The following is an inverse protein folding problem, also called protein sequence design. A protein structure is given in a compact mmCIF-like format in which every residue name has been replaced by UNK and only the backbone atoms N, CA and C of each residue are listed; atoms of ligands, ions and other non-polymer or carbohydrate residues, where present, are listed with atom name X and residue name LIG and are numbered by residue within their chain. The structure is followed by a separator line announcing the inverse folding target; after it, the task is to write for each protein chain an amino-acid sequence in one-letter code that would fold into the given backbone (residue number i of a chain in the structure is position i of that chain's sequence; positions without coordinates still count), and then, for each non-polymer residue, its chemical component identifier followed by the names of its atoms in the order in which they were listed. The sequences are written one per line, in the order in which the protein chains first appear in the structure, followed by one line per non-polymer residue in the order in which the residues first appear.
data_IF_319882282618
#
_entry.id   IF_319882282618
#
_cell.length_a   1.000
_cell.length_b   1.000
_cell.length_c   1.000
_cell.angle_alpha   90.00
_cell.angle_beta   90.00
_cell.angle_gamma   90.00
#
_symmetry.space_group_name_H-M   'P 1'
#
loop_
_entity.id
_entity.type
_entity.pdbx_description
1 polymer ?
#
# COMPACT_ATOMS: atom_id res chain seq x y z
N UNK A 1 -4.32 19.72 10.26
CA UNK A 1 -3.02 18.93 9.15
C UNK A 1 -3.97 17.02 9.76
N UNK A 2 -4.29 16.11 8.85
CA UNK A 2 -4.94 15.36 9.90
C UNK A 2 -3.95 13.95 10.03
N UNK A 3 -3.03 13.91 9.05
CA UNK A 3 -2.03 12.98 9.83
C UNK A 3 -0.92 13.50 10.49
N UNK A 4 0.52 13.11 11.60
CA UNK A 4 1.33 13.32 11.44
C UNK A 4 2.34 12.29 12.25
N UNK A 5 3.49 12.65 11.84
CA UNK A 5 4.74 11.50 11.92
C UNK A 5 5.27 10.66 10.72
N UNK A 6 5.67 9.37 10.84
CA UNK A 6 5.94 8.51 9.69
C UNK A 6 4.64 8.12 8.88
N UNK A 7 4.29 8.71 7.78
CA UNK A 7 3.46 8.17 6.65
C UNK A 7 4.33 7.54 5.74
N UNK A 8 3.72 6.29 5.72
CA UNK A 8 4.66 5.41 4.45
C UNK A 8 4.04 5.84 2.95
N UNK A 9 4.27 6.08 1.79
CA UNK A 9 3.81 5.49 0.51
C UNK A 9 3.57 4.06 0.26
N UNK A 10 2.61 3.24 0.57
CA UNK A 10 2.43 1.73 0.57
C UNK A 10 2.70 1.54 -1.11
N UNK A 11 3.40 0.20 -1.12
CA UNK A 11 3.65 0.01 -2.97
C UNK A 11 2.77 -1.31 -2.82
N UNK A 12 1.91 -1.41 -3.54
CA UNK A 12 1.21 -2.59 -4.28
C UNK A 12 1.86 -3.55 -4.79
N UNK A 13 1.42 -4.68 -4.17
CA UNK A 13 2.63 -6.04 -4.46
C UNK A 13 1.93 -6.70 -5.56
N UNK A 14 2.41 -7.26 -6.58
CA UNK A 14 2.22 -7.88 -7.81
C UNK A 14 2.49 -9.41 -7.50
N UNK A 15 1.80 -10.65 -7.70
CA UNK A 15 1.75 -11.72 -8.29
C UNK A 15 2.68 -11.71 -9.67
N UNK A 16 3.31 -13.20 -9.96
CA UNK A 16 3.62 -13.68 -11.00
C UNK A 16 2.51 -12.99 -12.28
N UNK A 17 1.76 -13.23 -11.99
CA UNK A 17 0.45 -13.24 -13.01
C UNK A 17 0.25 -11.77 -13.52
N UNK A 18 0.80 -11.08 -12.50
CA UNK A 18 0.54 -9.30 -12.86
C UNK A 18 -1.20 -8.88 -11.44
N UNK A 19 -1.60 -10.20 -10.94
CA UNK A 19 -2.59 -9.54 -10.00
C UNK A 19 -2.12 -8.99 -9.40
N UNK A 20 -2.87 -8.51 -8.12
CA UNK A 20 -2.77 -7.57 -6.90
C UNK A 20 -2.31 -8.82 -5.87
N UNK A 21 -0.93 -8.84 -5.35
CA UNK A 21 -1.06 -9.48 -4.10
C UNK A 21 -1.57 -9.19 -2.70
N UNK A 22 -2.65 -9.70 -2.71
CA UNK A 22 -3.42 -9.10 -1.29
C UNK A 22 -2.69 -9.51 0.04
N UNK A 23 -2.21 -10.86 0.08
CA UNK A 23 -1.42 -11.77 1.27
C UNK A 23 0.21 -10.44 1.39
N UNK A 24 0.54 -10.32 0.45
CA UNK A 24 1.96 -9.25 0.51
C UNK A 24 1.18 -8.09 1.11
N UNK A 25 0.20 -7.29 0.81
CA UNK A 25 0.01 -6.43 1.39
C UNK A 25 -0.88 -6.49 2.29
N UNK A 26 -1.27 -7.52 3.50
CA UNK A 26 -1.35 -7.89 4.89
C UNK A 26 0.33 -7.65 5.48
N UNK A 27 0.78 -8.60 4.90
CA UNK A 27 2.24 -8.58 5.05
C UNK A 27 2.93 -7.24 5.54
N UNK A 28 2.86 -6.19 4.59
CA UNK A 28 3.84 -4.87 4.62
C UNK A 28 2.62 -4.18 5.91
N UNK A 29 1.63 -4.28 6.08
CA UNK A 29 0.47 -3.71 6.69
C UNK A 29 0.75 -4.12 7.98
N UNK A 30 1.47 -5.66 8.20
CA UNK A 30 1.76 -5.81 9.94
C UNK A 30 3.67 -5.99 9.94
N UNK A 31 3.95 -5.47 9.18
CA UNK A 31 5.19 -5.06 9.51
C UNK A 31 5.54 -3.39 9.97
N UNK A 32 4.25 -2.41 9.00
CA UNK A 32 4.22 -1.14 9.50
C UNK A 32 3.50 -1.15 10.42
N UNK A 33 2.66 -2.10 11.03
CA UNK A 33 1.73 -2.28 12.37
C UNK A 33 2.90 -2.24 13.37
N UNK A 34 3.88 -3.08 13.29
CA UNK A 34 5.28 -3.81 14.18
C UNK A 34 6.16 -2.67 14.39
N UNK A 35 6.42 -1.68 13.41
CA UNK A 35 7.44 -0.38 13.54
C UNK A 35 6.38 0.52 13.98
N UNK A 36 5.14 0.82 14.23
CA UNK A 36 4.50 1.95 14.35
C UNK A 36 4.78 3.18 13.93
N UNK A 37 4.23 2.74 12.40
CA UNK A 37 4.41 3.66 11.55
C UNK A 37 3.12 4.78 11.44
N UNK A 38 3.19 5.73 11.84
CA UNK A 38 1.82 6.75 11.84
C UNK A 38 0.52 7.23 10.81
N UNK A 39 1.04 6.63 9.52
CA UNK A 39 -0.13 6.48 8.54
C UNK A 39 0.21 5.77 7.22
N UNK A 40 -0.63 5.25 6.82
CA UNK A 40 -0.14 4.00 5.60
C UNK A 40 -1.01 4.85 4.29
N UNK A 41 -0.65 5.37 3.08
CA UNK A 41 -1.21 5.81 2.14
C UNK A 41 -1.33 4.71 0.77
N UNK A 42 -2.28 4.60 0.69
CA UNK A 42 -2.64 3.48 -0.15
C UNK A 42 -2.58 3.92 -2.07
N UNK A 43 -2.48 3.44 -2.55
CA UNK A 43 -2.48 4.20 -4.15
C UNK A 43 -2.21 5.40 -4.55
N UNK A 44 -0.99 5.95 -3.63
CA UNK A 44 0.09 6.51 -4.45
C UNK A 44 0.91 6.67 -5.75
N UNK A 45 1.72 7.48 -5.81
CA UNK A 45 2.71 7.60 -6.96
C UNK A 45 3.26 6.00 -6.76
N UNK A 46 4.12 5.84 -5.43
CA UNK A 46 4.52 4.65 -5.02
C UNK A 46 3.80 3.27 -5.12
N UNK A 47 2.52 3.54 -4.76
CA UNK A 47 1.58 2.42 -5.25
C UNK A 47 1.09 1.96 -6.62
N UNK A 48 1.81 2.46 -7.59
CA UNK A 48 1.68 2.27 -8.87
C UNK A 48 -0.15 3.04 -9.17
N UNK A 49 -0.69 4.28 -9.05
CA UNK A 49 -1.99 3.79 -9.03
C UNK A 49 -2.64 4.72 -10.52
N UNK A 50 -1.42 5.29 -11.15
CA UNK A 50 -1.71 5.42 -12.53
C UNK A 50 -1.14 4.36 -13.71
N UNK A 51 -1.35 2.95 -12.63
CA UNK A 51 -1.10 2.03 -13.98
C UNK A 51 -2.24 1.00 -13.25
N UNK A 52 -2.60 0.32 -11.91
CA UNK A 52 -3.98 -0.08 -11.58
C UNK A 52 -5.41 0.67 -11.71
N UNK A 53 -6.10 -0.67 -12.36
CA UNK A 53 -7.57 0.11 -13.01
C UNK A 53 -8.63 0.76 -11.97
N UNK A 54 -9.54 0.89 -12.15
CA UNK A 54 -10.35 1.63 -11.01
C UNK A 54 -10.64 0.47 -10.52
N UNK A 55 -11.55 -0.70 -10.78
CA UNK A 55 -11.63 -1.43 -10.06
C UNK A 55 -10.95 -2.23 -8.93
N UNK A 56 -9.46 -2.00 -9.45
CA UNK A 56 -8.33 -2.40 -8.30
C UNK A 56 -8.30 -1.58 -7.12
N UNK A 57 -8.94 -0.59 -7.50
CA UNK A 57 -8.45 0.67 -6.75
C UNK A 57 -9.46 1.26 -5.44
N UNK A 58 -10.73 0.02 -5.81
CA UNK A 58 -11.76 0.10 -5.07
C UNK A 58 -11.26 -1.12 -3.97
#
# INVERSE_FOLDING_TARGET
MLFKGSGVALVTPFAENDEIDFEGVDRLVDFHLANKTDAIIVMGTTGEASTTSDPEQI
#
